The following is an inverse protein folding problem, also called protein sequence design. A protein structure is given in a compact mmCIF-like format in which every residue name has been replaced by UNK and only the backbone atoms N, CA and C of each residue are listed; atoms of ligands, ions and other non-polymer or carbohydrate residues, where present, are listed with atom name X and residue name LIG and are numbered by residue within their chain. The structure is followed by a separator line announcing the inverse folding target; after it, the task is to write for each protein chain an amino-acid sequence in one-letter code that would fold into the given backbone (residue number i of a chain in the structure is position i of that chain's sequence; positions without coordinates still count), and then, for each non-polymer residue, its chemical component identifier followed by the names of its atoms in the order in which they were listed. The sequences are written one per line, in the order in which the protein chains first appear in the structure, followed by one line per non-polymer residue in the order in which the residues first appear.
data_IF_866569319992
#
_entry.id   IF_866569319992
#
_cell.length_a   1.000
_cell.length_b   1.000
_cell.length_c   1.000
_cell.angle_alpha   90.00
_cell.angle_beta   90.00
_cell.angle_gamma   90.00
#
_symmetry.space_group_name_H-M   'P 1'
#
loop_
_entity.id
_entity.type
_entity.pdbx_description
1 polymer ?
#
# COMPACT_ATOMS: atom_id res chain seq x y z
N UNK A 1 -36.50 -3.42 -24.31
CA UNK A 1 -36.19 -1.65 -23.65
C UNK A 1 -35.22 -1.27 -23.09
N UNK A 2 -34.64 -1.61 -21.93
CA UNK A 2 -33.74 -1.15 -20.93
C UNK A 2 -32.40 -1.26 -21.80
N UNK A 3 -31.92 -2.46 -22.48
CA UNK A 3 -30.76 -2.98 -23.07
C UNK A 3 -30.31 -2.01 -24.21
N UNK A 4 -31.15 -1.84 -24.96
CA UNK A 4 -31.06 -0.62 -26.35
C UNK A 4 -30.70 0.87 -25.96
N UNK A 5 -31.15 1.04 -24.98
CA UNK A 5 -30.87 2.94 -24.54
C UNK A 5 -29.53 3.17 -24.14
N UNK A 6 -28.93 1.62 -23.49
CA UNK A 6 -27.72 2.02 -22.78
C UNK A 6 -26.61 1.60 -23.71
N UNK A 7 -26.72 0.63 -24.82
CA UNK A 7 -25.90 0.44 -25.93
C UNK A 7 -25.41 2.27 -27.00
N UNK A 8 -26.95 2.96 -26.91
CA UNK A 8 -26.09 4.20 -26.90
C UNK A 8 -25.79 5.21 -26.18
N UNK A 9 -26.36 5.16 -25.03
CA UNK A 9 -25.50 6.09 -24.15
C UNK A 9 -23.53 5.60 -24.16
N UNK A 10 -23.08 4.22 -24.09
CA UNK A 10 -21.86 4.33 -24.26
C UNK A 10 -21.58 4.52 -25.42
N UNK A 11 -21.58 4.29 -26.43
CA UNK A 11 -21.29 5.18 -27.79
C UNK A 11 -21.41 6.42 -27.62
N UNK A 12 -22.33 7.39 -27.31
CA UNK A 12 -22.37 8.82 -27.18
C UNK A 12 -21.07 9.24 -26.29
N UNK A 13 -20.98 8.72 -24.85
CA UNK A 13 -20.37 9.08 -24.17
C UNK A 13 -18.51 8.55 -24.51
N UNK A 14 -18.33 7.70 -25.20
CA UNK A 14 -17.25 7.43 -25.75
C UNK A 14 -17.09 7.83 -26.96
N UNK A 15 -17.72 8.61 -27.77
CA UNK A 15 -17.37 9.56 -28.65
C UNK A 15 -17.19 10.96 -28.07
N UNK A 16 -17.59 11.33 -27.28
CA UNK A 16 -17.76 12.85 -26.59
C UNK A 16 -16.05 12.47 -25.73
N UNK A 17 -15.80 11.53 -25.43
CA UNK A 17 -14.27 11.36 -24.34
C UNK A 17 -13.58 11.85 -25.66
N UNK A 18 -13.82 11.03 -26.57
CA UNK A 18 -12.74 11.41 -28.26
C UNK A 18 -12.83 12.37 -28.46
N UNK A 19 -13.37 13.03 -28.81
CA UNK A 19 -13.71 14.62 -29.00
C UNK A 19 -13.12 15.15 -28.02
N UNK A 20 -13.27 15.18 -27.51
CA UNK A 20 -13.22 16.37 -25.94
C UNK A 20 -11.47 16.10 -25.70
N UNK A 21 -10.74 14.99 -25.42
CA UNK A 21 -9.19 14.94 -25.45
C UNK A 21 -8.57 15.21 -26.51
N UNK A 22 -9.41 15.79 -27.73
CA UNK A 22 -8.56 16.09 -28.68
C UNK A 22 -8.07 17.70 -28.47
N UNK A 23 -8.70 18.39 -27.33
CA UNK A 23 -8.43 20.08 -27.25
C UNK A 23 -8.02 19.67 -25.77
N UNK A 24 -8.15 18.87 -24.94
CA UNK A 24 -8.08 18.84 -23.26
C UNK A 24 -7.56 17.57 -23.09
N UNK A 25 -6.80 17.33 -21.59
CA UNK A 25 -5.74 16.60 -21.08
C UNK A 25 -6.63 15.92 -20.69
N UNK A 26 -6.39 14.73 -20.06
CA UNK A 26 -7.26 13.18 -19.37
C UNK A 26 -7.30 14.51 -17.76
N UNK A 27 -6.21 14.95 -17.29
CA UNK A 27 -6.94 16.00 -15.93
C UNK A 27 -8.43 16.20 -15.82
N UNK A 28 -8.64 17.08 -17.35
CA UNK A 28 -9.34 18.07 -17.14
C UNK A 28 -11.10 17.35 -18.02
N UNK A 29 -10.63 15.88 -18.25
CA UNK A 29 -11.69 14.76 -18.56
C UNK A 29 -12.51 14.88 -17.03
N UNK A 30 -10.96 14.11 -16.19
CA UNK A 30 -11.61 13.38 -14.81
C UNK A 30 -11.88 14.54 -14.35
N UNK A 31 -11.54 15.81 -14.33
CA UNK A 31 -12.16 17.10 -13.28
C UNK A 31 -13.78 17.80 -13.71
N UNK A 32 -14.24 17.22 -14.80
CA UNK A 32 -15.34 17.28 -15.90
C UNK A 32 -16.06 16.24 -14.79
N UNK A 33 -15.50 14.74 -15.53
CA UNK A 33 -16.53 14.00 -14.78
C UNK A 33 -16.77 14.05 -13.13
N UNK A 34 -15.94 14.67 -12.83
CA UNK A 34 -15.79 14.74 -10.80
C UNK A 34 -17.17 15.66 -11.01
N UNK A 35 -17.22 17.12 -11.49
CA UNK A 35 -18.12 18.08 -11.15
C UNK A 35 -19.61 17.36 -11.42
N UNK A 36 -19.60 16.64 -13.01
CA UNK A 36 -20.78 15.30 -12.76
C UNK A 36 -20.98 14.42 -11.60
N UNK A 37 -20.27 13.96 -11.40
CA UNK A 37 -20.32 12.99 -10.10
C UNK A 37 -20.33 11.83 -11.08
N UNK A 38 -19.97 11.68 -12.53
CA UNK A 38 -19.85 10.57 -12.87
C UNK A 38 -18.69 9.58 -13.10
N UNK A 39 -17.55 10.55 -12.24
CA UNK A 39 -16.25 9.34 -12.18
C UNK A 39 -16.26 8.19 -11.53
N UNK A 40 -17.11 7.92 -10.51
CA UNK A 40 -16.99 6.26 -9.68
C UNK A 40 -18.13 5.81 -10.38
N UNK A 41 -19.00 5.84 -11.42
CA UNK A 41 -20.05 5.53 -12.45
C UNK A 41 -19.74 5.30 -13.61
N UNK A 42 -18.53 5.39 -14.26
CA UNK A 42 -18.39 4.59 -15.63
C UNK A 42 -19.07 3.57 -16.53
N UNK A 43 -18.92 2.92 -14.60
CA UNK A 43 -19.59 1.33 -15.57
C UNK A 43 -21.30 1.41 -15.60
N UNK A 44 -21.74 2.44 -15.08
CA UNK A 44 -23.46 2.88 -15.48
C UNK A 44 -23.58 3.12 -17.11
N UNK A 45 -22.67 3.31 -17.56
CA UNK A 45 -22.70 3.95 -19.10
C UNK A 45 -22.61 2.32 -19.73
N UNK A 46 -22.20 1.55 -19.42
CA UNK A 46 -22.55 0.28 -19.74
C UNK A 46 -23.37 -0.89 -19.73
N UNK A 47 -23.64 -1.61 -20.57
CA UNK A 47 -25.31 -2.36 -20.81
C UNK A 47 -25.12 -3.16 -19.19
N UNK A 48 -26.46 -3.45 -18.42
CA UNK A 48 -26.29 -3.71 -16.83
C UNK A 48 -25.92 -5.44 -17.36
N UNK A 49 -25.61 -6.20 -18.40
CA UNK A 49 -24.84 -7.22 -18.17
C UNK A 49 -23.49 -7.02 -18.78
N UNK A 50 -22.90 -6.15 -18.57
CA UNK A 50 -21.35 -5.65 -18.99
C UNK A 50 -20.82 -4.86 -18.32
N UNK A 51 -21.43 -4.76 -16.88
CA UNK A 51 -20.51 -3.09 -15.84
C UNK A 51 -19.83 -4.19 -15.16
N UNK A 52 -18.45 -4.59 -15.88
CA UNK A 52 -17.54 -4.93 -15.17
C UNK A 52 -16.05 -3.97 -15.18
N UNK A 53 -14.78 -4.20 -14.26
CA UNK A 53 -14.32 -3.92 -15.16
C UNK A 53 -12.89 -4.22 -16.15
N UNK A 54 -13.41 -5.44 -16.32
CA UNK A 54 -12.53 -6.09 -18.01
C UNK A 54 -13.54 -5.44 -18.50
N UNK A 55 -14.81 -5.39 -18.95
CA UNK A 55 -15.80 -4.66 -19.94
C UNK A 55 -15.49 -3.22 -20.44
N UNK A 56 -15.05 -2.40 -18.63
CA UNK A 56 -14.59 -1.09 -19.36
C UNK A 56 -13.35 -1.28 -19.90
N UNK A 57 -12.01 -1.48 -18.93
CA UNK A 57 -10.63 -1.73 -19.87
C UNK A 57 -11.12 -2.01 -21.22
N UNK A 58 -11.55 -3.34 -21.93
CA UNK A 58 -11.72 -3.90 -23.18
C UNK A 58 -12.87 -2.55 -24.03
N UNK A 59 -13.64 -2.09 -23.41
CA UNK A 59 -14.29 -1.26 -24.64
C UNK A 59 -13.19 0.13 -24.90
N UNK A 60 -13.05 0.99 -23.80
CA UNK A 60 -11.56 2.38 -23.91
C UNK A 60 -10.38 1.95 -24.82
N UNK A 61 -9.87 0.55 -24.43
CA UNK A 61 -8.52 0.49 -24.84
C UNK A 61 -8.98 -0.05 -26.45
N UNK A 62 -9.99 -0.27 -27.35
CA UNK A 62 -10.48 -0.71 -28.28
C UNK A 62 -10.80 1.10 -29.27
N UNK A 63 -11.26 1.66 -28.43
CA UNK A 63 -11.63 3.25 -28.90
C UNK A 63 -10.35 4.09 -28.81
N UNK A 64 -9.28 3.32 -28.12
CA UNK A 64 -7.90 4.20 -28.02
C UNK A 64 -7.94 4.97 -26.91
N UNK A 65 -8.61 5.05 -25.47
CA UNK A 65 -8.84 5.60 -24.40
C UNK A 65 -7.90 4.94 -23.30
N UNK A 66 -6.80 4.69 -23.76
CA UNK A 66 -6.17 3.58 -22.92
C UNK A 66 -5.25 4.49 -21.59
N UNK A 67 -5.46 6.02 -21.68
CA UNK A 67 -4.77 6.60 -20.84
C UNK A 67 -5.94 6.91 -19.37
N UNK A 68 -7.30 6.93 -19.90
CA UNK A 68 -8.41 7.12 -19.17
C UNK A 68 -8.59 5.10 -18.45
N UNK A 69 -8.33 4.15 -19.16
CA UNK A 69 -8.43 2.75 -18.68
C UNK A 69 -7.27 2.78 -17.92
N UNK A 70 -5.93 2.92 -18.10
CA UNK A 70 -4.84 2.77 -16.67
C UNK A 70 -5.08 4.00 -15.61
N UNK A 71 -5.67 4.84 -15.93
CA UNK A 71 -6.66 5.75 -14.64
C UNK A 71 -7.61 4.81 -13.99
N UNK A 72 -8.48 4.77 -14.70
CA UNK A 72 -9.50 3.63 -14.08
C UNK A 72 -8.92 2.65 -13.18
N UNK A 73 -8.04 1.63 -13.80
CA UNK A 73 -7.51 0.34 -13.36
C UNK A 73 -6.75 1.06 -11.59
N UNK A 74 -5.98 2.17 -11.89
CA UNK A 74 -5.30 2.61 -10.67
C UNK A 74 -6.40 3.15 -9.98
N UNK A 75 -7.26 3.97 -9.94
CA UNK A 75 -8.21 4.41 -8.95
C UNK A 75 -8.82 3.48 -8.54
N UNK A 76 -9.79 1.93 -8.93
CA UNK A 76 -10.07 0.85 -8.81
C UNK A 76 -8.90 0.43 -7.49
N UNK A 77 -8.06 0.46 -8.31
CA UNK A 77 -6.87 -0.17 -7.41
C UNK A 77 -6.71 0.33 -5.61
N UNK A 78 -6.80 1.72 -6.02
CA UNK A 78 -6.76 2.73 -4.77
C UNK A 78 -8.12 2.41 -4.02
N UNK A 79 -8.99 2.54 -4.60
CA UNK A 79 -10.82 2.11 -3.56
C UNK A 79 -10.27 0.88 -2.97
N UNK A 80 -10.13 -0.42 -3.78
CA UNK A 80 -9.99 -1.27 -2.74
C UNK A 80 -9.18 -1.59 -1.70
N UNK A 81 -7.45 -0.87 -2.16
CA UNK A 81 -6.81 -0.56 -0.91
C UNK A 81 -6.92 -0.01 0.34
N UNK A 82 -7.91 1.34 -0.03
CA UNK A 82 -8.34 1.76 0.88
C UNK A 82 -9.68 0.77 1.85
N UNK A 83 -10.24 -0.02 1.17
CA UNK A 83 -11.08 -0.66 1.79
C UNK A 83 -10.91 -1.81 3.07
N UNK A 84 -9.94 -2.48 2.09
CA UNK A 84 -8.81 -3.81 2.63
C UNK A 84 -8.09 -2.68 3.79
N UNK A 85 -7.71 -1.86 3.68
CA UNK A 85 -6.88 -1.19 4.82
C UNK A 85 -8.05 -0.86 6.17
N UNK A 86 -9.10 -0.20 5.59
CA UNK A 86 -10.03 -0.27 6.47
C UNK A 86 -10.75 -1.24 7.50
N UNK A 87 -10.80 -2.19 6.84
CA UNK A 87 -11.29 -3.91 7.39
C UNK A 87 -10.12 -4.23 8.40
N UNK A 88 -8.74 -3.71 7.78
CA UNK A 88 -7.97 -4.68 8.27
C UNK A 88 -6.81 -3.90 9.81
N UNK A 89 -7.38 -2.66 9.91
CA UNK A 89 -7.87 -1.78 10.88
C UNK A 89 -9.04 -1.97 11.71
N UNK A 90 -9.73 -2.32 11.84
CA UNK A 90 -11.25 -2.40 12.21
C UNK A 90 -10.35 -4.03 13.02
N UNK A 91 -9.80 -4.97 12.85
CA UNK A 91 -9.16 -6.15 12.71
C UNK A 91 -7.97 -6.33 14.15
N UNK A 92 -7.30 -5.18 13.17
CA UNK A 92 -6.14 -4.69 14.67
C UNK A 92 -6.37 -4.08 15.79
N UNK A 93 -7.11 -3.09 15.87
CA UNK A 93 -7.92 -2.58 16.67
C UNK A 93 -9.14 -3.53 17.73
N UNK A 94 -9.63 -4.48 17.03
CA UNK A 94 -10.64 -5.29 17.78
C UNK A 94 -9.44 -6.40 18.23
N UNK A 95 -8.21 -6.31 18.05
CA UNK A 95 -7.55 -7.32 18.61
C UNK A 95 -7.80 -8.72 18.55
N UNK A 96 -8.55 -9.03 17.38
CA UNK A 96 -8.14 -10.36 16.29
C UNK A 96 -7.05 -11.12 16.16
N UNK A 97 -7.70 -12.20 16.08
CA UNK A 97 -6.28 -13.34 15.78
C UNK A 97 -5.33 -12.97 14.36
N UNK A 98 -4.08 -13.45 14.70
CA UNK A 98 -3.24 -13.23 13.52
C UNK A 98 -3.19 -14.02 12.55
N UNK A 99 -3.90 -15.54 12.67
CA UNK A 99 -4.01 -16.42 12.12
C UNK A 99 -5.32 -15.66 10.81
N UNK A 100 -6.64 -15.56 11.83
CA UNK A 100 -7.64 -14.63 10.91
C UNK A 100 -7.03 -13.29 10.02
N UNK A 101 -6.39 -12.25 10.56
CA UNK A 101 -5.98 -11.20 9.85
C UNK A 101 -5.26 -11.84 8.46
N UNK A 102 -4.44 -12.54 9.07
CA UNK A 102 -3.88 -13.19 7.82
C UNK A 102 -4.55 -14.16 6.46
N UNK A 103 -5.21 -14.58 7.24
CA UNK A 103 -6.33 -15.52 6.33
C UNK A 103 -7.00 -14.82 5.29
N UNK A 104 -7.91 -12.79 5.96
CA UNK A 104 -8.30 -12.30 4.99
C UNK A 104 -7.54 -11.75 3.90
N UNK A 105 -6.32 -11.50 4.69
CA UNK A 105 -5.37 -10.65 3.60
C UNK A 105 -4.94 -11.32 2.63
N UNK A 106 -4.83 -12.63 2.62
CA UNK A 106 -4.44 -13.70 1.85
C UNK A 106 -5.79 -14.18 0.95
N UNK A 107 -7.15 -14.38 1.06
CA UNK A 107 -8.28 -14.17 0.24
C UNK A 107 -8.13 -12.90 -0.13
N UNK A 108 -7.89 -11.46 0.10
CA UNK A 108 -8.12 -9.94 -0.70
C UNK A 108 -6.56 -10.11 -1.54
N UNK A 109 -5.78 -10.62 -1.04
CA UNK A 109 -4.53 -10.02 -2.31
C UNK A 109 -5.12 -10.98 -3.48
N UNK A 110 -5.26 -11.96 -3.50
CA UNK A 110 -5.85 -12.84 -4.34
C UNK A 110 -7.02 -12.72 -5.29
N UNK A 111 -8.01 -12.30 -4.56
CA UNK A 111 -9.47 -11.37 -5.49
C UNK A 111 -8.51 -10.01 -5.67
N UNK A 112 -8.27 -9.45 -5.28
CA UNK A 112 -7.69 -8.03 -5.99
C UNK A 112 -6.44 -8.02 -6.45
N UNK A 113 -5.49 -9.20 -7.06
CA UNK A 113 -4.46 -9.60 -7.15
C UNK A 113 -3.42 -8.55 -7.31
N UNK A 114 -3.93 -8.33 -5.42
CA UNK A 114 -2.06 -7.21 -5.06
C UNK A 114 -1.03 -7.81 -5.21
N UNK A 115 -0.13 -6.47 -5.63
CA UNK A 115 1.38 -6.71 -6.24
C UNK A 115 1.96 -7.03 -4.43
N UNK A 116 2.77 -8.03 -4.09
CA UNK A 116 3.17 -8.13 -3.21
C UNK A 116 3.90 -7.36 -2.01
N UNK A 117 4.45 -6.29 -3.21
CA UNK A 117 5.21 -5.24 -2.54
C UNK A 117 4.11 -4.36 -1.90
N UNK A 118 3.39 -4.08 -2.66
CA UNK A 118 2.13 -3.54 -2.36
C UNK A 118 1.04 -3.60 -0.44
N UNK A 119 1.25 -5.21 -1.10
CA UNK A 119 0.37 -5.60 0.42
C UNK A 119 1.71 -5.39 1.94
N UNK A 120 2.79 -5.65 0.80
CA UNK A 120 3.99 -5.25 2.94
C UNK A 120 3.96 -3.74 3.37
N UNK A 121 3.79 -2.99 1.74
CA UNK A 121 2.98 -1.49 2.25
C UNK A 121 2.65 -1.15 3.11
N UNK A 122 1.33 -1.69 3.08
CA UNK A 122 -0.45 -1.77 2.83
C UNK A 122 -0.38 -2.16 4.28
N UNK A 123 0.16 -3.54 4.69
CA UNK A 123 0.16 -4.04 6.19
C UNK A 123 1.13 -3.06 7.18
N UNK A 124 1.78 -2.67 6.51
CA UNK A 124 2.34 -1.78 7.42
C UNK A 124 1.88 -0.05 7.56
N UNK A 125 1.15 0.53 7.03
CA UNK A 125 0.34 1.48 7.18
C UNK A 125 -1.02 1.49 8.21
N UNK A 126 -1.60 -0.19 7.73
CA UNK A 126 -2.73 -0.39 8.72
C UNK A 126 -1.73 -0.53 10.38
N UNK A 127 -1.14 -1.08 10.40
CA UNK A 127 -0.49 -1.44 11.69
C UNK A 127 0.08 0.02 12.21
N UNK A 128 0.52 0.92 11.56
CA UNK A 128 1.12 2.33 12.10
C UNK A 128 -0.51 3.24 12.15
N UNK A 129 -1.48 3.08 12.11
CA UNK A 129 -2.65 3.70 11.74
C UNK A 129 -3.12 3.03 12.75
N UNK A 130 -3.30 1.84 12.90
CA UNK A 130 -4.07 1.31 14.63
C UNK A 130 -3.11 1.59 15.75
N UNK A 131 -1.91 2.38 15.76
CA UNK A 131 -1.49 2.94 16.80
C UNK A 131 -2.15 4.16 17.84
N UNK A 132 -2.21 3.79 18.95
CA UNK A 132 -2.97 4.89 19.92
C UNK A 132 -1.81 6.24 20.43
N UNK A 133 -1.68 7.14 19.35
CA UNK A 133 -0.78 8.15 19.67
C UNK A 133 -1.39 9.29 20.86
N UNK A 134 -0.24 9.97 21.63
CA UNK A 134 -0.79 10.78 22.86
C UNK A 134 0.04 11.92 21.87
N UNK A 135 -0.92 13.31 22.09
CA UNK A 135 -0.54 14.66 21.70
C UNK A 135 0.86 15.25 22.81
N UNK A 136 0.97 14.43 23.69
CA UNK A 136 1.58 15.47 24.85
C UNK A 136 3.06 14.57 25.44
N UNK A 137 3.02 12.92 25.69
CA UNK A 137 3.84 12.12 25.55
C UNK A 137 4.48 11.62 24.70
N UNK A 138 5.80 11.96 24.29
CA UNK A 138 6.62 11.53 23.57
C UNK A 138 6.99 9.38 23.42
N UNK A 139 7.37 9.30 24.82
CA UNK A 139 7.84 8.42 25.39
C UNK A 139 6.61 7.49 25.39
N UNK A 140 5.48 7.64 25.72
CA UNK A 140 4.11 6.90 25.68
C UNK A 140 4.07 6.25 23.49
N UNK A 141 4.34 7.02 22.50
CA UNK A 141 4.40 7.23 21.26
C UNK A 141 5.43 6.43 21.00
N UNK A 142 6.55 6.28 21.34
CA UNK A 142 7.28 5.46 21.28
C UNK A 142 7.04 3.90 21.62
N UNK A 143 6.72 3.84 22.81
CA UNK A 143 6.60 2.48 23.91
C UNK A 143 5.20 1.43 22.87
N UNK A 144 4.15 2.75 22.51
CA UNK A 144 2.66 2.26 21.47
C UNK A 144 3.12 1.65 20.15
N UNK A 145 4.32 2.51 19.53
CA UNK A 145 4.81 2.00 18.04
C UNK A 145 5.38 0.82 18.27
N UNK A 146 5.95 -0.04 19.53
CA UNK A 146 7.07 -0.99 19.58
C UNK A 146 6.17 -1.95 20.01
N UNK A 147 5.04 -1.36 20.82
CA UNK A 147 4.27 -2.54 21.05
C UNK A 147 3.41 -2.87 20.03
N UNK A 148 2.42 -2.25 18.75
CA UNK A 148 2.51 -2.82 18.26
C UNK A 148 2.99 -3.69 16.40
N UNK A 149 4.37 -3.18 16.69
CA UNK A 149 5.11 -4.03 15.70
C UNK A 149 5.16 -4.86 16.32
N UNK A 150 5.85 -5.72 17.86
CA UNK A 150 6.07 -6.75 18.39
C UNK A 150 4.59 -7.60 18.28
N UNK A 151 3.73 -7.27 18.70
CA UNK A 151 2.31 -7.52 18.68
C UNK A 151 1.54 -7.81 17.06
N UNK A 152 2.42 -7.73 16.61
CA UNK A 152 1.57 -8.17 15.26
C UNK A 152 2.96 -8.39 13.95
N UNK A 153 4.15 -8.70 14.38
CA UNK A 153 4.90 -9.43 13.93
C UNK A 153 4.91 -10.55 13.12
N UNK A 154 4.23 -11.56 13.48
CA UNK A 154 3.68 -12.60 13.22
C UNK A 154 2.70 -12.37 11.70
N UNK A 155 2.04 -10.91 12.10
CA UNK A 155 0.96 -10.98 10.45
C UNK A 155 2.59 -10.79 9.45
N UNK A 156 3.57 -9.58 9.82
CA UNK A 156 4.36 -9.15 8.76
C UNK A 156 5.06 -10.17 8.38
N UNK A 157 5.57 -11.06 9.11
CA UNK A 157 6.44 -12.26 9.02
C UNK A 157 5.98 -13.25 8.02
N UNK A 158 4.49 -13.39 7.50
CA UNK A 158 3.73 -13.92 6.81
C UNK A 158 3.48 -13.37 5.22
N UNK A 159 4.14 -12.31 5.46
CA UNK A 159 3.84 -11.98 4.27
C UNK A 159 5.43 -11.00 3.30
N UNK A 160 6.27 -11.31 4.70
CA UNK A 160 7.81 -10.78 4.24
C UNK A 160 8.43 -12.24 3.51
N UNK A 161 7.96 -12.68 2.75
CA UNK A 161 7.95 -13.79 2.28
C UNK A 161 9.88 -14.26 1.41
N UNK A 162 10.49 -13.34 1.66
CA UNK A 162 11.70 -13.19 0.81
C UNK A 162 12.69 -11.79 1.11
N UNK A 163 13.97 -11.74 0.93
CA UNK A 163 14.65 -10.71 1.10
C UNK A 163 14.28 -9.22 0.25
N UNK A 164 13.33 -9.52 -0.71
CA UNK A 164 13.15 -8.36 -1.37
C UNK A 164 11.59 -7.67 -0.96
N UNK A 165 11.28 -8.53 -0.20
CA UNK A 165 9.95 -8.30 0.60
C UNK A 165 10.35 -6.95 1.71
N UNK A 166 11.26 -8.08 2.65
CA UNK A 166 11.62 -7.64 3.81
C UNK A 166 12.22 -6.47 3.32
N UNK A 167 13.41 -6.01 2.44
CA UNK A 167 13.97 -5.09 1.97
C UNK A 167 13.02 -4.06 1.76
N UNK A 168 12.07 -4.13 1.38
CA UNK A 168 11.03 -2.92 0.61
C UNK A 168 9.86 -2.69 2.37
N UNK A 169 10.07 -3.40 3.05
CA UNK A 169 9.43 -3.14 4.36
C UNK A 169 10.52 -2.46 5.15
N UNK A 170 11.96 -2.81 4.92
CA UNK A 170 12.73 -1.38 5.30
C UNK A 170 12.68 -0.21 5.01
N UNK A 171 12.50 -0.05 3.81
CA UNK A 171 12.46 0.97 2.79
C UNK A 171 11.16 1.91 3.43
N UNK A 172 9.66 1.22 3.61
CA UNK A 172 8.50 2.06 4.07
C UNK A 172 8.51 2.18 5.68
N UNK A 173 9.28 1.44 6.45
CA UNK A 173 9.62 1.85 7.75
C UNK A 173 10.88 3.45 7.48
N UNK A 174 11.70 3.46 6.94
CA UNK A 174 12.82 4.36 6.76
C UNK A 174 12.12 5.83 6.64
N UNK A 175 11.04 5.84 5.03
CA UNK A 175 10.19 6.94 4.51
C UNK A 175 9.44 7.31 5.66
N UNK A 176 8.50 6.41 6.74
CA UNK A 176 7.81 6.98 7.56
C UNK A 176 8.26 7.58 8.62
N UNK A 177 9.42 6.65 9.64
CA UNK A 177 10.57 7.59 10.24
C UNK A 177 10.74 8.99 10.04
N UNK A 178 11.21 9.11 8.85
CA UNK A 178 11.92 9.82 8.18
C UNK A 178 10.61 11.16 8.17
N UNK A 179 9.56 11.30 7.96
CA UNK A 179 8.68 11.92 7.56
C UNK A 179 7.64 12.08 9.06
N UNK A 180 7.60 10.96 9.80
CA UNK A 180 7.09 11.29 11.28
C UNK A 180 7.99 11.99 12.64
N UNK A 181 8.35 13.13 13.01
CA UNK A 181 9.48 13.43 14.16
C UNK A 181 8.41 12.24 15.17
N UNK A 182 7.36 11.82 15.40
CA UNK A 182 7.30 10.83 16.23
C UNK A 182 7.80 9.75 16.35
N UNK A 183 7.91 9.16 14.91
CA UNK A 183 9.08 7.96 14.60
C UNK A 183 10.39 8.24 14.50
N UNK A 184 10.74 9.22 14.01
CA UNK A 184 12.55 9.68 13.81
C UNK A 184 13.46 8.83 14.82
N UNK A 185 13.59 9.08 15.69
CA UNK A 185 14.44 8.50 16.87
C UNK A 185 14.12 6.39 16.78
N UNK A 186 12.45 6.11 16.52
CA UNK A 186 12.51 4.66 16.90
C UNK A 186 12.96 3.86 15.45
N UNK A 187 13.57 4.57 14.45
CA UNK A 187 13.80 3.27 13.43
C UNK A 187 14.89 2.05 13.78
N UNK A 188 15.95 2.44 14.65
CA UNK A 188 16.46 1.20 14.95
C UNK A 188 15.67 0.41 15.70
N UNK A 189 15.37 0.68 16.50
CA UNK A 189 14.48 -0.02 17.48
C UNK A 189 13.31 -1.00 16.57
N UNK A 190 12.92 0.15 16.14
CA UNK A 190 11.97 -0.77 15.32
C UNK A 190 12.54 -2.18 13.96
N UNK A 191 13.76 -2.03 13.30
CA UNK A 191 14.44 -2.48 12.69
C UNK A 191 14.89 -3.45 13.30
N UNK A 192 14.98 -3.59 14.90
CA UNK A 192 15.98 -4.82 16.01
C UNK A 192 14.66 -5.51 16.11
N UNK A 193 13.41 -4.73 16.70
CA UNK A 193 12.26 -5.31 16.74
C UNK A 193 11.81 -6.34 15.84
N UNK A 194 11.49 -6.03 15.02
CA UNK A 194 11.48 -7.08 13.64
C UNK A 194 12.48 -8.07 13.00
N UNK A 195 13.76 -7.99 13.06
CA UNK A 195 14.84 -8.93 13.23
C UNK A 195 14.68 -10.06 14.56
N UNK A 196 14.58 -9.78 15.68
CA UNK A 196 14.38 -10.42 16.53
C UNK A 196 12.65 -11.28 16.54
N UNK A 197 11.88 -10.69 15.38
CA UNK A 197 10.95 -11.63 15.36
C UNK A 197 10.93 -12.26 14.10
N UNK A 198 12.04 -12.60 13.61
CA UNK A 198 12.32 -13.41 12.24
C UNK A 198 11.88 -12.56 11.29
N UNK A 199 11.35 -11.53 11.19
CA UNK A 199 10.28 -10.61 10.35
C UNK A 199 11.76 -10.19 9.00
N UNK A 200 12.33 -9.84 9.45
CA UNK A 200 13.40 -9.25 8.48
C UNK A 200 15.04 -10.34 8.91
N UNK A 201 15.34 -10.65 8.10
CA UNK A 201 16.52 -11.43 7.78
C UNK A 201 18.15 -10.84 8.19
N UNK A 202 19.13 -11.15 8.65
CA UNK A 202 20.07 -10.53 8.96
C UNK A 202 20.96 -9.99 7.32
N UNK A 203 20.91 -10.87 6.59
CA UNK A 203 21.19 -10.32 4.99
C UNK A 203 20.88 -9.18 4.65
N UNK A 204 19.19 -9.65 4.76
CA UNK A 204 18.76 -7.96 4.49
C UNK A 204 18.80 -6.88 4.76
N UNK A 205 18.61 -6.82 6.47
CA UNK A 205 19.78 -5.63 7.31
C UNK A 205 21.05 -5.25 6.51
N UNK A 206 21.59 -6.09 6.58
CA UNK A 206 23.27 -5.53 5.95
C UNK A 206 22.93 -5.23 4.66
N UNK A 207 22.41 -5.63 3.62
CA UNK A 207 22.29 -5.07 2.22
C UNK A 207 21.78 -3.51 2.37
N UNK A 208 20.73 -3.44 3.06
CA UNK A 208 20.09 -1.81 3.41
C UNK A 208 21.30 -1.31 3.72
N UNK A 209 21.79 -1.87 5.01
CA UNK A 209 23.06 -0.59 5.60
C UNK A 209 24.19 -0.53 4.78
N UNK A 210 24.70 -1.53 4.13
CA UNK A 210 25.88 -1.63 2.59
C UNK A 210 25.74 -0.47 1.82
N UNK A 211 24.60 -1.08 0.91
CA UNK A 211 24.46 -0.35 -0.49
C UNK A 211 23.47 0.60 -0.37
N UNK A 212 22.89 0.90 0.60
CA UNK A 212 21.92 1.93 0.34
C UNK A 212 20.63 1.73 0.02
N UNK A 213 19.57 2.33 0.51
CA UNK A 213 17.96 2.85 -0.34
C UNK A 213 17.79 4.03 0.03
N UNK A 214 16.81 4.20 -0.40
CA UNK A 214 15.93 5.62 -0.49
C UNK A 214 16.76 7.18 0.15
N UNK A 215 16.89 7.71 -0.42
CA UNK A 215 17.94 9.15 -0.34
C UNK A 215 17.71 9.76 1.31
N UNK A 216 16.27 9.45 1.10
CA UNK A 216 15.17 10.38 2.77
C UNK A 216 15.90 9.88 3.75
N UNK A 217 16.82 10.42 4.87
CA UNK A 217 17.22 10.23 6.21
C UNK A 217 17.90 9.22 6.28
N UNK A 218 18.70 8.75 5.39
CA UNK A 218 20.05 7.69 4.77
C UNK A 218 21.01 7.89 6.27
N UNK A 219 21.65 8.99 6.02
CA UNK A 219 22.81 9.65 7.00
C UNK A 219 22.95 9.19 8.15
N UNK A 220 21.70 9.64 8.86
CA UNK A 220 20.67 9.52 10.56
C UNK A 220 20.50 8.02 10.64
N UNK A 221 19.79 7.72 9.69
CA UNK A 221 19.56 6.05 10.02
C UNK A 221 20.58 5.25 10.40
N UNK A 222 21.41 5.17 9.34
CA UNK A 222 22.91 3.90 8.99
C UNK A 222 23.41 4.29 10.62
N UNK A 223 24.19 5.71 10.57
CA UNK A 223 24.54 6.14 11.32
C UNK A 223 23.75 5.44 12.85
N UNK A 224 22.42 5.54 13.20
CA UNK A 224 21.74 5.27 14.31
C UNK A 224 22.28 3.68 14.45
N UNK A 225 21.68 2.60 13.47
CA UNK A 225 21.97 1.31 13.03
C UNK A 225 23.31 0.99 13.22
N UNK A 226 24.37 1.41 13.01
CA UNK A 226 25.59 1.05 13.08
C UNK A 226 25.84 0.32 14.24
N UNK A 227 25.67 0.29 15.28
CA UNK A 227 25.95 -0.34 16.64
C UNK A 227 24.99 -1.77 16.39
N UNK A 228 23.95 -1.86 16.02
CA UNK A 228 23.30 -2.79 16.01
C UNK A 228 23.97 -3.89 14.89
N UNK A 229 24.15 -3.20 13.51
CA UNK A 229 25.12 -4.17 12.62
C UNK A 229 26.07 -4.15 13.31
N UNK A 230 27.15 -3.68 13.78
CA UNK A 230 28.40 -4.25 14.17
C UNK A 230 28.22 -5.56 15.16
N UNK A 231 27.19 -5.55 16.04
CA UNK A 231 26.50 -6.50 16.55
C UNK A 231 26.25 -7.93 15.62
N UNK A 232 25.50 -7.64 14.73
CA UNK A 232 25.17 -8.97 14.12
C UNK A 232 26.65 -9.78 13.24
N UNK A 233 27.54 -8.35 12.95
CA UNK A 233 28.86 -8.97 12.04
C UNK A 233 29.66 -9.86 13.01
N UNK A 234 29.37 -9.17 14.30
CA UNK A 234 30.06 -9.91 15.75
C UNK A 234 29.80 -11.18 15.54
N UNK A 235 28.17 -11.74 16.04
CA UNK A 235 27.97 -12.81 16.08
C UNK A 235 28.02 -13.65 15.13
N UNK A 236 28.07 -13.20 14.16
CA UNK A 236 28.30 -14.52 12.97
C UNK A 236 29.50 -14.81 12.95
N UNK A 237 30.66 -14.20 13.33
CA UNK A 237 31.93 -14.69 13.24
C UNK A 237 31.95 -15.52 14.68
N UNK A 238 31.25 -15.53 15.68
CA UNK A 238 31.37 -16.59 16.77
C UNK A 238 30.87 -17.99 16.47
N UNK A 239 29.77 -18.16 15.55
CA UNK A 239 29.26 -19.68 14.97
C UNK A 239 29.90 -20.43 13.90
#
# INVERSE_FOLDING_TARGET
GQSCCQGIVLSFITEFFKEYLKENSLDDLIALLKKGKMEDNLLEFFPSGKRTSEALSEHFTKEGLTSLVDYNVKKMFEVKLKEIKSTLTTMINEEAEISEVTEVVKQQVKDAKFPDIEVVRMLWDVLMEAVQWSGKNQQQNSNSALRQVNAWAGLMNAFCTSGKLELELIYKVQTQCYEDAKLMKLFPEIIRSLYDQDVLAEDTILLWFRKGSNQKGRQSFVKALEPFVKWLEEAEEEE
#
